data_IF_070975634775
#
_entry.id   IF_070975634775
#
_cell.length_a   1.000
_cell.length_b   1.000
_cell.length_c   1.000
_cell.angle_alpha   90.00
_cell.angle_beta   90.00
_cell.angle_gamma   90.00
#
_symmetry.space_group_name_H-M   'P 1'
#
loop_
_entity.id
_entity.type
_entity.pdbx_description
1 polymer ?
#
# COMPACT_ATOMS: atom_id res chain seq x y z
N UNK A 1 -13.44 3.41 -16.82
CA UNK A 1 -12.82 2.34 -17.05
C UNK A 1 -12.84 1.37 -16.05
N UNK A 2 -12.66 0.09 -16.09
CA UNK A 2 -13.13 -0.80 -15.22
C UNK A 2 -11.68 -1.09 -14.39
N UNK A 3 -11.76 -1.94 -13.53
CA UNK A 3 -10.51 -2.24 -12.67
C UNK A 3 -9.49 -2.90 -13.05
N UNK A 4 -10.33 -4.40 -14.09
CA UNK A 4 -9.59 -5.13 -14.96
C UNK A 4 -8.86 -4.59 -16.11
N UNK A 5 -9.36 -3.82 -16.72
CA UNK A 5 -8.62 -2.91 -17.86
C UNK A 5 -7.45 -1.81 -16.90
N UNK A 6 -7.59 -1.30 -16.09
CA UNK A 6 -6.85 -0.73 -15.25
C UNK A 6 -5.44 -1.85 -15.02
N UNK A 7 -5.70 -2.52 -14.17
CA UNK A 7 -4.49 -3.61 -13.80
C UNK A 7 -4.18 -3.92 -15.21
N UNK A 8 -4.49 -4.56 -16.04
CA UNK A 8 -4.31 -5.28 -17.44
C UNK A 8 -3.42 -4.38 -18.00
N UNK A 9 -3.31 -2.85 -17.79
CA UNK A 9 -2.82 -1.49 -18.52
C UNK A 9 -1.25 -1.75 -17.75
N UNK A 10 -1.36 -1.75 -16.59
CA UNK A 10 -0.60 -1.44 -15.41
C UNK A 10 0.41 -2.82 -15.56
N UNK A 11 -0.22 -3.64 -15.46
CA UNK A 11 0.59 -5.46 -15.88
C UNK A 11 1.39 -5.23 -17.05
N UNK A 12 0.95 -4.40 -18.31
CA UNK A 12 1.23 -4.97 -19.55
C UNK A 12 2.84 -3.22 -19.12
N UNK A 13 2.09 -2.56 -18.87
CA UNK A 13 3.42 -1.59 -18.51
C UNK A 13 4.49 -1.92 -17.73
N UNK A 14 4.53 -2.59 -16.56
CA UNK A 14 5.46 -3.43 -15.57
C UNK A 14 6.43 -4.18 -16.36
N UNK A 15 6.02 -5.25 -17.48
CA UNK A 15 6.65 -6.22 -18.14
C UNK A 15 7.36 -5.31 -19.05
N UNK A 16 7.52 -4.17 -19.45
CA UNK A 16 8.02 -3.25 -20.29
C UNK A 16 9.40 -2.78 -19.61
N UNK A 17 9.41 -2.45 -18.14
CA UNK A 17 10.04 -1.89 -17.09
C UNK A 17 10.67 -2.91 -16.06
N UNK A 18 10.34 -4.00 -16.33
CA UNK A 18 10.93 -5.64 -15.93
C UNK A 18 11.14 -6.24 -15.95
N UNK A 19 11.57 -7.65 -15.44
CA UNK A 19 11.07 -9.01 -15.43
C UNK A 19 10.14 -9.06 -14.98
N UNK A 20 8.57 -9.62 -15.01
CA UNK A 20 7.54 -10.45 -14.66
C UNK A 20 7.62 -11.78 -14.37
N UNK A 21 7.71 -12.42 -13.24
CA UNK A 21 7.42 -13.82 -12.45
C UNK A 21 6.13 -14.18 -12.38
N UNK A 22 5.30 -14.36 -13.50
CA UNK A 22 3.85 -14.55 -13.76
C UNK A 22 3.52 -15.67 -12.94
N UNK A 23 3.96 -16.77 -12.65
CA UNK A 23 3.50 -17.56 -11.24
C UNK A 23 3.30 -16.82 -9.87
N UNK A 24 4.62 -15.68 -9.54
CA UNK A 24 3.95 -14.74 -8.05
C UNK A 24 3.08 -13.56 -8.57
N UNK A 25 2.72 -13.13 -10.26
CA UNK A 25 1.44 -12.30 -10.71
C UNK A 25 0.24 -12.93 -10.15
N UNK A 26 -0.17 -14.21 -10.71
CA UNK A 26 -0.87 -14.86 -9.94
C UNK A 26 -1.44 -15.40 -9.07
N UNK A 27 -0.08 -15.90 -7.99
CA UNK A 27 -0.37 -15.42 -6.55
C UNK A 27 -0.53 -14.25 -5.69
N UNK A 28 0.00 -12.96 -6.57
CA UNK A 28 -0.60 -11.65 -6.62
C UNK A 28 -2.19 -11.35 -6.27
N UNK A 29 -2.75 -11.96 -7.73
CA UNK A 29 -3.91 -11.52 -8.19
C UNK A 29 -5.20 -12.66 -7.18
N UNK A 30 -4.64 -13.77 -6.73
CA UNK A 30 -5.31 -14.49 -5.48
C UNK A 30 -5.64 -13.82 -4.30
N UNK A 31 -4.06 -13.33 -3.86
CA UNK A 31 -4.12 -12.96 -2.29
C UNK A 31 -4.86 -11.18 -2.88
N UNK A 32 -5.00 -10.46 -3.71
CA UNK A 32 -5.29 -9.18 -4.33
C UNK A 32 -6.87 -9.53 -3.69
N UNK A 33 -7.55 -10.70 -4.57
CA UNK A 33 -8.83 -11.29 -4.22
C UNK A 33 -9.58 -10.96 -3.00
N UNK A 34 -8.88 -11.76 -2.11
CA UNK A 34 -9.13 -12.19 -0.51
C UNK A 34 -10.22 -11.25 0.23
N UNK A 35 -9.53 -9.74 0.17
CA UNK A 35 -10.45 -8.56 0.84
C UNK A 35 -9.93 -7.62 0.63
N UNK A 36 -10.60 -6.61 0.43
CA UNK A 36 -10.69 -4.86 0.84
C UNK A 36 -9.11 -4.34 0.80
N UNK A 37 -8.79 -4.71 2.12
CA UNK A 37 -7.28 -4.75 2.63
C UNK A 37 -6.64 -5.01 1.82
N UNK A 38 -6.26 -6.55 1.63
CA UNK A 38 -5.41 -6.62 0.63
C UNK A 38 -5.83 -6.34 -0.69
N UNK A 39 -6.41 -6.26 -0.83
CA UNK A 39 -6.60 -5.09 -2.57
C UNK A 39 -6.30 -3.70 -2.28
N UNK A 40 -6.47 -2.74 -1.07
CA UNK A 40 -5.64 -2.26 -1.10
C UNK A 40 -4.12 -1.88 -1.20
N UNK A 41 -3.63 -2.63 -0.33
CA UNK A 41 -2.06 -2.96 -0.73
C UNK A 41 -1.99 -3.11 -1.85
N UNK A 42 -2.41 -4.11 -3.02
CA UNK A 42 -1.91 -4.46 -3.90
C UNK A 42 -1.97 -3.61 -5.26
N UNK A 43 -2.69 -2.27 -5.25
CA UNK A 43 -2.76 -1.64 -6.11
C UNK A 43 -2.39 0.16 -5.35
N UNK A 44 -1.00 0.27 -5.22
CA UNK A 44 -0.86 1.26 -5.28
C UNK A 44 -0.79 2.42 -6.54
N UNK A 45 -0.41 2.06 -7.59
CA UNK A 45 -0.65 2.60 -8.79
C UNK A 45 -2.21 3.45 -9.19
N UNK A 46 -3.36 2.97 -9.00
CA UNK A 46 -4.84 3.12 -8.82
C UNK A 46 -4.84 4.24 -7.57
N UNK A 47 -4.28 3.60 -6.35
CA UNK A 47 -4.55 4.65 -5.55
C UNK A 47 -3.86 6.03 -5.87
N UNK A 48 -3.14 6.04 -6.27
CA UNK A 48 -2.30 7.87 -6.93
C UNK A 48 -3.17 8.88 -7.74
N UNK A 49 -3.94 7.29 -8.52
CA UNK A 49 -5.02 8.12 -9.37
C UNK A 49 -6.67 8.71 -8.46
N UNK A 50 -6.74 7.66 -7.59
CA UNK A 50 -7.69 7.69 -6.85
C UNK A 50 -7.64 8.94 -6.24
N UNK A 51 -6.76 9.11 -6.02
CA UNK A 51 -6.73 9.90 -4.44
C UNK A 51 -7.14 11.11 -4.67
N UNK A 52 -6.68 11.79 -6.20
CA UNK A 52 -7.00 12.92 -6.64
C UNK A 52 -8.52 13.38 -7.31
N UNK A 53 -9.22 12.47 -7.15
CA UNK A 53 -10.70 12.54 -7.62
C UNK A 53 -11.21 12.61 -6.29
N UNK A 54 -10.91 11.86 -5.33
CA UNK A 54 -11.67 11.26 -4.02
C UNK A 54 -11.16 12.57 -2.65
N UNK A 55 -10.09 12.93 -2.95
CA UNK A 55 -9.52 14.31 -1.94
C UNK A 55 -8.80 14.53 -2.70
N UNK A 56 -9.31 15.71 -3.42
CA UNK A 56 -8.34 16.71 -4.25
C UNK A 56 -7.66 18.30 -3.50
N UNK A 57 -8.40 18.35 -2.09
CA UNK A 57 -7.85 19.23 -1.33
C UNK A 57 -6.41 18.91 -0.91
N UNK A 58 -5.60 17.60 -1.00
CA UNK A 58 -4.33 17.64 -0.48
C UNK A 58 -3.73 16.81 -1.42
N UNK A 59 -3.68 17.66 -2.75
CA UNK A 59 -3.36 17.97 -4.08
C UNK A 59 -1.88 18.77 -3.62
N UNK A 60 -2.33 20.05 -2.99
CA UNK A 60 -1.90 20.73 -3.12
C UNK A 60 -0.91 20.91 -1.95
N UNK A 61 -0.60 20.14 -0.74
CA UNK A 61 0.20 19.99 0.24
C UNK A 61 1.79 19.87 0.20
N UNK A 62 2.71 19.99 1.09
CA UNK A 62 4.00 19.91 0.70
C UNK A 62 4.29 18.56 0.30
N UNK A 63 5.02 17.90 -0.39
CA UNK A 63 4.86 16.51 -1.06
C UNK A 63 6.77 16.54 -1.26
N UNK A 64 6.82 16.26 0.31
CA UNK A 64 8.53 15.67 0.24
C UNK A 64 8.58 14.03 -0.09
N UNK A 65 9.80 13.41 -0.09
CA UNK A 65 9.66 12.11 -0.82
C UNK A 65 8.88 11.04 0.41
N UNK A 66 7.89 10.60 0.40
CA UNK A 66 6.75 9.87 1.00
C UNK A 66 7.13 8.60 0.59
N UNK A 67 6.29 7.31 1.51
CA UNK A 67 6.32 6.06 1.81
C UNK A 67 5.81 5.36 -0.06
N UNK A 68 4.17 6.23 -0.39
CA UNK A 68 3.43 5.64 -1.55
C UNK A 68 2.95 5.03 -0.79
N UNK A 69 3.15 3.46 -0.14
CA UNK A 69 1.72 2.23 -0.15
C UNK A 69 1.90 2.25 1.56
N UNK A 70 1.73 3.32 2.35
CA UNK A 70 2.02 3.12 3.20
C UNK A 70 0.35 2.52 3.86
N UNK A 71 0.58 1.17 4.72
CA UNK A 71 -0.72 0.70 5.46
C UNK A 71 -0.20 -0.02 6.71
N UNK A 72 -1.13 -0.69 7.48
CA UNK A 72 -1.06 -1.04 8.39
C UNK A 72 -0.30 -2.29 8.87
N UNK A 73 0.16 -2.78 7.86
CA UNK A 73 0.73 -4.22 7.66
C UNK A 73 2.45 -3.78 7.22
N UNK A 74 2.61 -2.12 6.37
CA UNK A 74 3.64 -1.82 6.70
C UNK A 74 5.01 -1.77 8.12
N UNK A 75 4.08 -1.63 9.30
CA UNK A 75 4.58 -0.99 10.38
C UNK A 75 5.22 -2.45 11.38
N UNK A 76 6.04 -2.41 11.67
CA UNK A 76 6.91 -3.60 12.74
C UNK A 76 8.06 -3.12 13.16
N UNK A 77 8.30 -4.44 13.90
CA UNK A 77 9.80 -3.69 14.57
C UNK A 77 10.97 -4.70 14.36
N UNK A 78 11.79 -3.83 13.76
CA UNK A 78 13.26 -4.71 13.03
C UNK A 78 14.41 -4.36 14.16
N UNK A 79 15.73 -4.80 14.04
CA UNK A 79 16.62 -4.42 14.72
C UNK A 79 17.62 -3.31 13.76
N UNK A 80 18.14 -2.57 14.20
CA UNK A 80 19.17 -1.48 14.01
C UNK A 80 20.46 -1.91 13.93
N UNK A 81 21.69 -1.19 12.95
CA UNK A 81 22.46 -1.57 12.82
C UNK A 81 23.57 -1.85 14.58
N UNK A 82 22.70 -1.34 15.95
CA UNK A 82 23.46 -1.81 17.26
C UNK A 82 22.83 -2.42 18.02
N UNK A 83 22.09 -3.37 17.12
CA UNK A 83 21.00 -4.20 17.53
C UNK A 83 20.17 -4.08 18.52
N UNK A 84 19.47 -2.86 18.55
CA UNK A 84 18.30 -1.95 19.28
C UNK A 84 17.25 -2.14 18.56
N UNK A 85 15.67 -2.76 19.16
CA UNK A 85 14.45 -2.39 18.67
C UNK A 85 13.97 -1.67 17.91
N UNK A 86 13.52 -1.09 17.06
CA UNK A 86 13.06 0.09 16.58
C UNK A 86 11.82 -0.59 15.52
N UNK A 87 10.76 0.89 15.95
CA UNK A 87 9.87 0.42 15.40
C UNK A 87 9.33 1.34 13.96
N UNK A 88 8.96 0.97 13.23
CA UNK A 88 9.01 1.93 11.89
C UNK A 88 8.43 1.23 10.86
N UNK A 89 8.06 1.62 9.74
CA UNK A 89 7.87 1.73 8.32
C UNK A 89 8.94 0.71 7.92
N UNK A 90 8.37 0.18 6.71
CA UNK A 90 8.80 -0.90 5.68
C UNK A 90 8.83 -1.12 4.96
N UNK A 91 9.23 -1.15 3.53
CA UNK A 91 9.14 -1.52 1.97
C UNK A 91 9.05 0.04 1.15
N UNK A 92 9.62 0.10 0.62
CA UNK A 92 10.03 1.76 0.08
C UNK A 92 9.93 1.89 -1.04
N UNK A 93 9.82 0.48 -2.08
CA UNK A 93 9.65 0.26 -3.28
C UNK A 93 8.51 1.30 -4.07
N UNK A 94 7.47 1.68 -3.44
CA UNK A 94 6.49 2.92 -4.28
C UNK A 94 6.81 4.13 -3.66
N UNK A 95 8.40 4.35 -2.95
CA UNK A 95 8.49 5.65 -2.80
C UNK A 95 8.69 7.12 -3.44
N UNK A 96 7.68 7.99 -3.56
CA UNK A 96 7.47 9.02 -4.60
C UNK A 96 7.20 10.36 -3.67
N UNK A 97 7.86 11.17 -4.36
CA UNK A 97 7.94 12.79 -4.07
C UNK A 97 5.92 13.44 -4.49
N UNK A 98 5.08 12.80 -3.08
CA UNK A 98 4.20 13.03 -3.51
C UNK A 98 3.54 13.85 -1.90
N UNK A 99 2.03 14.49 -1.86
CA UNK A 99 1.67 14.99 -0.65
C UNK A 99 1.67 14.26 0.53
N UNK A 100 2.35 14.49 1.36
CA UNK A 100 2.60 14.02 2.36
C UNK A 100 0.94 13.26 3.45
N UNK A 101 -0.06 13.51 3.17
CA UNK A 101 -1.55 13.53 3.40
C UNK A 101 -1.81 12.16 2.74
N UNK A 102 -1.11 11.91 1.90
CA UNK A 102 -1.80 10.78 0.71
C UNK A 102 -1.21 9.86 1.77
N UNK A 103 0.06 9.24 2.00
CA UNK A 103 0.36 8.45 3.27
C UNK A 103 -0.19 8.25 4.55
N UNK A 104 -0.44 9.97 4.94
CA UNK A 104 -2.02 9.59 6.48
C UNK A 104 -2.70 9.20 5.58
N UNK A 105 -3.60 9.78 4.52
CA UNK A 105 -5.05 9.15 4.14
C UNK A 105 -4.85 7.70 3.52
N UNK A 106 -4.08 7.27 3.32
CA UNK A 106 -3.81 5.49 2.81
C UNK A 106 -4.04 4.88 4.04
N UNK A 107 -3.28 5.37 5.12
CA UNK A 107 -2.76 4.37 6.48
C UNK A 107 -4.10 4.59 6.86
N UNK A 108 -5.07 5.62 7.51
CA UNK A 108 -6.38 6.08 7.57
C UNK A 108 -6.98 4.84 6.98
N UNK A 109 -7.41 4.99 5.91
CA UNK A 109 -8.72 3.93 5.14
C UNK A 109 -7.60 2.59 5.42
N UNK A 110 -6.46 1.91 5.11
CA UNK A 110 -5.96 0.44 5.58
C UNK A 110 -6.34 0.02 7.02
N UNK A 111 -6.20 0.92 8.01
CA UNK A 111 -6.76 0.85 9.60
C UNK A 111 -8.52 0.76 9.34
N UNK A 112 -9.18 1.17 8.26
CA UNK A 112 -10.14 1.05 8.69
C UNK A 112 -10.72 -0.05 7.79
N UNK A 113 -10.14 -1.04 6.97
CA UNK A 113 -10.48 -1.82 6.18
C UNK A 113 -9.95 -3.08 6.81
N UNK A 114 -8.95 -2.88 7.68
CA UNK A 114 -8.40 -4.00 8.42
C UNK A 114 -9.22 -4.76 9.22
N UNK A 115 -9.44 -5.87 8.95
CA UNK A 115 -9.99 -6.61 9.53
C UNK A 115 -9.37 -7.06 11.10
N UNK A 116 -9.51 -6.08 12.32
CA UNK A 116 -8.79 -6.44 13.36
C UNK A 116 -9.54 -7.42 13.94
N UNK A 117 -9.49 -8.59 13.99
CA UNK A 117 -9.56 -9.36 15.48
C UNK A 117 -8.66 -8.86 16.34
N UNK A 118 -9.64 -8.52 17.64
CA UNK A 118 -9.40 -7.95 18.91
C UNK A 118 -9.43 -9.25 19.70
N UNK A 119 -8.25 -10.28 19.78
CA UNK A 119 -8.30 -11.69 20.51
C UNK A 119 -8.74 -11.41 21.40
N UNK A 120 -10.16 -12.23 22.08
CA UNK A 120 -10.57 -12.32 23.39
C UNK A 120 -9.25 -11.76 24.50
N UNK A 121 -9.43 -10.67 25.31
CA UNK A 121 -8.82 -10.78 26.36
C UNK A 121 -9.61 -11.40 27.36
N UNK A 122 -9.65 -12.73 27.33
CA UNK A 122 -9.52 -13.80 28.09
C UNK A 122 -8.86 -14.23 28.70
N UNK A 123 -7.88 -13.47 29.21
CA UNK A 123 -6.82 -14.39 30.44
C UNK A 123 -6.67 -13.95 31.47
N UNK A 124 -7.13 -13.85 32.67
CA UNK A 124 -7.15 -13.38 34.14
C UNK A 124 -5.59 -13.15 34.37
#
# INVERSE_FOLDING_TARGET
>A
MSFVEENTAYENWMRTVGDVVEDDLDRKHDRMSKNAFKFLRATFFRWAYAVKATAPEIIGLPAPLAVGDAHVENFGIWRDAETRLVWGVNDHDDAAEIPYASDILRLAVSVRLANFSVGNHDVA
#
